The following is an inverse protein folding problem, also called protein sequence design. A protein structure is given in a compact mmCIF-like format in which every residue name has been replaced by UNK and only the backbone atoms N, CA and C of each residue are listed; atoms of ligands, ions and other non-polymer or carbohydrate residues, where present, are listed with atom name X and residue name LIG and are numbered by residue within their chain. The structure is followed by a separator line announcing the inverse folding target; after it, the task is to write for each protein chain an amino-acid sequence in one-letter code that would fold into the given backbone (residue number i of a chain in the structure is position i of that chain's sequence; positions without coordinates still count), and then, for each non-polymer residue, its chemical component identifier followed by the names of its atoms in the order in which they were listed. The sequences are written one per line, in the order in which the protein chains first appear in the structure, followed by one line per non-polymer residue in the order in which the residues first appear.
data_IF_981263714995
#
_entry.id   IF_981263714995
#
_cell.length_a   1.000
_cell.length_b   1.000
_cell.length_c   1.000
_cell.angle_alpha   90.00
_cell.angle_beta   90.00
_cell.angle_gamma   90.00
#
_symmetry.space_group_name_H-M   'P 1'
#
loop_
_entity.id
_entity.type
_entity.pdbx_description
1 polymer ?
#
# COMPACT_ATOMS: atom_id res chain seq x y z
N UNK A 1 -48.77 -10.53 4.75
CA UNK A 1 -49.47 -11.42 5.02
C UNK A 1 -49.23 -12.81 4.30
N UNK A 2 -49.96 -12.69 2.95
CA UNK A 2 -50.55 -13.84 2.09
C UNK A 2 -49.09 -13.87 0.93
N UNK A 3 -48.16 -12.49 0.90
CA UNK A 3 -47.08 -13.03 -0.18
C UNK A 3 -45.77 -13.56 1.34
N UNK A 4 -45.89 -13.60 1.95
CA UNK A 4 -44.92 -14.10 3.28
C UNK A 4 -45.78 -15.45 3.47
N UNK A 5 -46.76 -15.66 3.13
CA UNK A 5 -47.38 -16.86 3.62
C UNK A 5 -46.93 -17.91 2.32
N UNK A 6 -46.91 -17.48 0.99
CA UNK A 6 -46.85 -17.86 -0.50
C UNK A 6 -45.73 -18.37 -0.31
N UNK A 7 -44.43 -17.45 0.18
CA UNK A 7 -42.92 -17.88 0.27
C UNK A 7 -42.73 -18.74 0.93
N UNK A 8 -43.38 -18.87 2.62
CA UNK A 8 -42.76 -20.37 3.54
C UNK A 8 -43.89 -21.53 2.75
N UNK A 9 -44.80 -21.70 1.88
CA UNK A 9 -45.73 -22.85 1.81
C UNK A 9 -45.26 -23.99 0.90
N UNK A 10 -43.74 -23.96 0.35
CA UNK A 10 -43.15 -24.74 -0.07
C UNK A 10 -42.17 -25.68 1.06
N UNK A 11 -42.11 -25.04 1.74
CA UNK A 11 -40.83 -25.69 2.77
C UNK A 11 -41.56 -25.42 4.44
N UNK A 12 -43.00 -25.18 4.62
CA UNK A 12 -43.62 -25.70 6.24
C UNK A 12 -43.15 -26.16 6.83
N UNK A 13 -42.82 -27.57 6.30
CA UNK A 13 -43.07 -29.09 6.54
C UNK A 13 -40.98 -29.12 7.19
N UNK A 14 -40.17 -28.51 6.48
CA UNK A 14 -39.01 -28.69 7.47
C UNK A 14 -38.98 -27.92 8.44
N UNK A 15 -39.42 -26.58 9.03
CA UNK A 15 -39.20 -25.39 9.78
C UNK A 15 -40.25 -25.97 11.21
N UNK A 16 -39.78 -26.31 12.47
CA UNK A 16 -39.90 -26.26 14.02
C UNK A 16 -41.33 -24.80 13.64
N UNK A 17 -42.18 -24.67 14.84
CA UNK A 17 -42.88 -23.21 15.40
C UNK A 17 -42.09 -22.42 15.77
N UNK A 18 -40.76 -23.18 16.49
CA UNK A 18 -40.65 -21.72 16.81
C UNK A 18 -39.46 -21.14 15.75
N UNK A 19 -39.11 -21.80 15.26
CA UNK A 19 -37.95 -21.45 13.87
C UNK A 19 -39.12 -20.58 13.19
N UNK A 20 -40.15 -21.01 12.60
CA UNK A 20 -41.05 -19.91 11.72
C UNK A 20 -41.50 -18.59 12.70
N UNK A 21 -41.61 -18.82 14.02
CA UNK A 21 -41.67 -17.79 14.87
C UNK A 21 -40.40 -16.64 14.86
N UNK A 22 -39.48 -17.38 15.02
CA UNK A 22 -38.66 -16.34 15.17
C UNK A 22 -38.52 -16.20 13.68
N UNK A 23 -38.56 -16.66 12.33
CA UNK A 23 -38.52 -15.58 11.07
C UNK A 23 -39.54 -14.79 11.00
N UNK A 24 -40.56 -15.25 11.28
CA UNK A 24 -41.55 -13.93 11.19
C UNK A 24 -41.23 -12.43 12.32
N UNK A 25 -40.79 -12.51 13.33
CA UNK A 25 -39.92 -11.49 14.46
C UNK A 25 -38.90 -11.10 13.57
N UNK A 26 -38.09 -12.30 13.10
CA UNK A 26 -36.91 -10.82 12.21
C UNK A 26 -37.29 -10.23 11.11
N UNK A 27 -38.60 -10.97 10.13
CA UNK A 27 -38.71 -10.31 8.99
C UNK A 27 -39.72 -9.15 9.63
N UNK A 28 -40.47 -9.06 10.34
CA UNK A 28 -41.10 -7.89 11.11
C UNK A 28 -39.86 -6.66 11.36
N UNK A 29 -38.50 -7.11 12.06
CA UNK A 29 -37.65 -5.83 12.56
C UNK A 29 -36.40 -5.45 11.62
N UNK A 30 -37.34 -6.04 10.31
CA UNK A 30 -35.76 -5.90 9.14
C UNK A 30 -36.35 -4.46 8.80
N UNK A 31 -34.82 -3.88 8.02
CA UNK A 31 -35.04 -2.51 7.80
C UNK A 31 -35.63 -2.57 6.22
N UNK A 32 -36.91 -2.05 5.82
CA UNK A 32 -37.66 -1.92 4.43
C UNK A 32 -36.54 -0.77 3.53
N UNK A 33 -35.40 -0.86 4.11
CA UNK A 33 -34.94 0.77 3.23
C UNK A 33 -33.60 0.53 4.09
N UNK A 34 -32.06 0.42 3.45
CA UNK A 34 -30.76 0.18 3.49
C UNK A 34 -30.44 1.59 3.01
N UNK A 35 -29.78 2.17 4.24
CA UNK A 35 -28.99 3.91 3.58
C UNK A 35 -27.55 3.16 3.92
N UNK A 36 -27.21 2.94 2.41
CA UNK A 36 -25.90 2.29 1.88
C UNK A 36 -24.56 3.82 2.47
N UNK A 37 -24.82 5.37 2.63
CA UNK A 37 -24.13 6.09 2.86
C UNK A 37 -24.02 6.04 4.72
N UNK A 38 -24.64 5.91 5.21
CA UNK A 38 -24.76 4.99 6.60
C UNK A 38 -24.14 4.27 6.77
N UNK A 39 -24.28 2.97 6.46
CA UNK A 39 -23.47 1.62 6.25
C UNK A 39 -22.05 1.87 5.99
N UNK A 40 -22.38 2.88 4.89
CA UNK A 40 -20.25 3.15 4.79
C UNK A 40 -19.93 3.85 5.91
N UNK A 41 -20.37 4.53 6.66
CA UNK A 41 -19.87 5.33 7.86
C UNK A 41 -19.38 3.93 8.84
N UNK A 42 -20.46 3.52 9.16
CA UNK A 42 -20.64 2.73 10.66
C UNK A 42 -19.39 1.39 9.69
N UNK A 43 -19.04 0.86 8.63
CA UNK A 43 -18.46 -0.07 8.44
C UNK A 43 -16.98 0.59 8.57
N UNK A 44 -16.90 2.17 8.54
CA UNK A 44 -15.82 2.43 8.70
C UNK A 44 -14.91 2.67 10.27
N UNK A 45 -15.75 2.52 11.19
CA UNK A 45 -16.04 2.71 12.42
C UNK A 45 -15.33 1.57 13.09
N UNK A 46 -16.08 0.50 12.75
CA UNK A 46 -15.29 -0.85 12.76
C UNK A 46 -14.39 -1.81 12.07
N UNK A 47 -14.18 -1.42 11.07
CA UNK A 47 -13.04 -2.03 10.17
C UNK A 47 -11.62 -1.89 10.50
N UNK A 48 -11.16 -2.77 10.85
CA UNK A 48 -9.35 -2.71 10.88
C UNK A 48 -8.40 -2.57 9.52
N UNK A 49 -9.11 -2.44 8.92
CA UNK A 49 -8.56 -2.86 7.53
C UNK A 49 -7.33 -1.71 7.19
N UNK A 50 -6.34 -2.66 6.97
CA UNK A 50 -5.27 -1.45 6.49
C UNK A 50 -5.46 -1.08 5.27
N UNK A 51 -5.56 0.71 5.29
CA UNK A 51 -5.74 1.38 4.12
C UNK A 51 -7.30 2.58 4.43
N UNK A 52 -7.76 1.82 5.68
CA UNK A 52 -9.38 2.85 5.60
C UNK A 52 -9.22 4.26 5.20
N UNK A 53 -8.05 5.00 4.77
CA UNK A 53 -8.10 6.23 4.56
C UNK A 53 -8.65 6.79 3.33
N UNK A 54 -8.26 5.67 2.28
CA UNK A 54 -8.84 4.90 0.86
C UNK A 54 -10.55 5.25 0.65
N UNK A 55 -10.68 4.31 1.60
CA UNK A 55 -12.55 3.86 2.13
C UNK A 55 -13.00 5.76 2.56
N UNK A 56 -12.28 6.23 3.47
CA UNK A 56 -12.69 7.60 3.79
C UNK A 56 -12.60 8.32 2.78
N UNK A 57 -12.02 8.63 1.68
CA UNK A 57 -11.57 9.42 0.74
C UNK A 57 -12.71 8.98 -0.43
N UNK A 58 -12.74 8.00 -0.75
CA UNK A 58 -14.00 7.49 -1.98
C UNK A 58 -15.14 7.75 -1.46
N UNK A 59 -15.54 7.04 -0.06
CA UNK A 59 -16.81 7.67 0.33
C UNK A 59 -17.22 9.36 0.47
N UNK A 60 -16.26 10.00 0.89
CA UNK A 60 -16.41 11.64 0.86
C UNK A 60 -16.33 12.07 -0.50
N UNK A 61 -15.97 11.44 -1.82
CA UNK A 61 -16.07 11.86 -2.52
C UNK A 61 -17.39 11.57 -3.24
N UNK A 62 -18.04 10.46 -3.01
CA UNK A 62 -19.52 9.55 -3.66
C UNK A 62 -19.80 10.78 -2.46
N UNK A 63 -20.39 11.25 -1.76
CA UNK A 63 -21.17 11.73 -1.22
C UNK A 63 -20.98 13.46 -1.66
N UNK A 64 -19.86 13.94 -1.71
CA UNK A 64 -19.45 15.36 -2.91
C UNK A 64 -20.05 15.47 -4.19
N UNK A 65 -20.09 13.83 -5.04
CA UNK A 65 -21.17 14.20 -6.17
C UNK A 65 -22.30 14.07 -5.76
N UNK A 66 -23.07 13.00 -4.57
CA UNK A 66 -24.13 13.22 -4.63
C UNK A 66 -24.98 14.27 -4.13
N UNK A 67 -24.31 15.53 -3.52
CA UNK A 67 -24.74 16.37 -3.16
C UNK A 67 -25.77 16.09 -1.78
N UNK A 68 -25.70 15.33 -1.00
CA UNK A 68 -26.52 14.79 -0.45
C UNK A 68 -25.98 13.21 0.87
N UNK A 69 -25.97 13.05 1.76
CA UNK A 69 -25.74 12.07 2.67
C UNK A 69 -26.26 10.89 3.14
N UNK A 70 -27.50 10.91 2.23
CA UNK A 70 -28.23 9.96 2.35
C UNK A 70 -28.72 9.13 0.67
N UNK A 71 -28.79 8.18 0.65
CA UNK A 71 -28.61 7.14 0.27
C UNK A 71 -29.26 5.66 0.04
N UNK A 72 -30.81 5.37 -0.36
CA UNK A 72 -30.78 4.06 -0.23
C UNK A 72 -30.15 2.94 -1.13
N UNK A 73 -29.84 1.74 -0.32
CA UNK A 73 -28.95 0.80 -1.61
C UNK A 73 -29.73 0.07 -3.13
N UNK A 74 -31.02 0.33 -3.43
CA UNK A 74 -31.64 0.19 -4.31
C UNK A 74 -31.81 1.59 -5.18
N UNK A 75 -30.81 2.39 -4.78
CA UNK A 75 -30.61 3.47 -5.85
C UNK A 75 -29.52 3.89 -6.09
N UNK A 76 -28.36 3.33 -5.64
CA UNK A 76 -27.11 2.78 -6.12
C UNK A 76 -27.36 1.66 -7.35
N UNK A 77 -27.25 1.98 -8.66
CA UNK A 77 -27.64 1.77 -9.68
C UNK A 77 -26.26 1.60 -10.68
N UNK A 78 -26.18 1.08 -11.88
CA UNK A 78 -25.00 1.19 -12.73
C UNK A 78 -25.32 2.21 -13.06
N UNK A 79 -26.03 3.06 -13.92
CA UNK A 79 -26.12 4.44 -14.22
C UNK A 79 -25.30 5.39 -12.91
N UNK A 80 -25.81 5.39 -12.13
CA UNK A 80 -25.50 6.44 -10.90
C UNK A 80 -23.80 5.93 -11.22
N UNK A 81 -23.48 5.04 -11.13
CA UNK A 81 -21.84 3.81 -11.06
C UNK A 81 -21.50 5.20 -12.28
N UNK A 82 -21.71 4.75 -13.32
CA UNK A 82 -21.04 5.39 -14.52
C UNK A 82 -21.33 7.28 -14.25
N UNK A 83 -22.03 7.43 -14.00
CA UNK A 83 -22.29 9.00 -13.51
C UNK A 83 -21.20 9.66 -12.47
N UNK A 84 -21.00 9.08 -11.44
CA UNK A 84 -19.78 8.97 -10.47
C UNK A 84 -18.05 8.54 -10.95
N UNK A 85 -18.22 7.75 -12.29
CA UNK A 85 -17.08 7.65 -12.53
C UNK A 85 -16.89 8.28 -13.44
N UNK A 86 -18.15 9.43 -14.27
CA UNK A 86 -17.14 10.70 -15.13
C UNK A 86 -17.17 11.92 -14.41
N UNK A 87 -17.88 12.28 -13.08
CA UNK A 87 -17.30 13.07 -12.15
C UNK A 87 -16.11 13.06 -11.85
N UNK A 88 -15.24 11.71 -11.21
CA UNK A 88 -14.37 11.44 -11.01
C UNK A 88 -12.98 11.49 -12.20
N UNK A 89 -13.36 11.38 -13.25
CA UNK A 89 -12.78 11.61 -14.67
C UNK A 89 -12.62 13.21 -15.07
N UNK A 90 -13.39 14.10 -14.72
CA UNK A 90 -13.67 15.39 -14.83
C UNK A 90 -12.71 15.91 -13.80
N UNK A 91 -12.92 15.59 -12.45
CA UNK A 91 -12.01 16.17 -11.54
C UNK A 91 -10.55 15.77 -11.81
N UNK A 92 -10.31 15.14 -12.46
CA UNK A 92 -9.00 14.46 -12.75
C UNK A 92 -8.27 15.63 -13.53
N UNK A 93 -9.03 15.67 -14.76
CA UNK A 93 -8.89 16.63 -15.87
C UNK A 93 -8.66 17.86 -15.84
N UNK A 94 -9.44 18.64 -14.84
CA UNK A 94 -9.12 19.39 -14.14
C UNK A 94 -8.34 19.99 -13.28
N UNK A 95 -7.70 18.83 -12.57
CA UNK A 95 -6.17 19.07 -11.94
C UNK A 95 -5.22 18.33 -12.62
N UNK A 96 -5.52 17.63 -13.53
CA UNK A 96 -4.29 17.44 -14.64
C UNK A 96 -4.15 19.06 -15.15
N UNK A 97 -5.06 19.54 -16.18
CA UNK A 97 -4.76 20.50 -16.33
C UNK A 97 -4.20 21.67 -15.80
N UNK A 98 -4.38 22.41 -14.15
CA UNK A 98 -3.95 22.80 -13.21
C UNK A 98 -2.75 22.63 -13.38
N UNK A 99 -1.98 21.29 -13.14
CA UNK A 99 -0.81 20.87 -13.18
C UNK A 99 0.11 20.56 -14.06
N UNK A 100 -0.60 20.61 -15.32
CA UNK A 100 0.41 21.44 -16.38
C UNK A 100 0.84 22.50 -16.60
N UNK A 101 -0.30 23.58 -16.27
CA UNK A 101 0.04 24.80 -16.34
C UNK A 101 1.30 25.22 -15.42
N UNK A 102 1.67 24.40 -14.25
CA UNK A 102 2.18 24.73 -13.58
C UNK A 102 3.49 24.14 -13.43
N UNK A 103 3.78 23.13 -14.58
CA UNK A 103 4.99 22.37 -14.93
C UNK A 103 5.02 21.52 -14.06
N UNK A 104 4.40 21.17 -13.19
CA UNK A 104 4.00 19.64 -12.39
C UNK A 104 3.92 18.68 -12.38
N UNK A 105 4.10 17.57 -12.20
CA UNK A 105 3.75 16.49 -12.20
C UNK A 105 2.11 15.95 -12.28
N UNK A 106 2.07 15.14 -13.39
CA UNK A 106 0.78 14.58 -13.83
C UNK A 106 0.43 13.01 -12.82
N UNK A 107 -0.62 13.61 -12.20
CA UNK A 107 -1.11 12.47 -11.30
C UNK A 107 -1.70 11.19 -12.28
N UNK A 108 -1.45 9.90 -11.91
CA UNK A 108 -2.28 8.81 -12.66
C UNK A 108 -3.45 9.08 -12.66
N UNK A 109 -4.31 8.03 -13.40
CA UNK A 109 -5.66 7.57 -13.10
C UNK A 109 -6.08 6.83 -11.79
N UNK A 110 -5.21 6.66 -11.25
CA UNK A 110 -5.01 5.37 -9.79
C UNK A 110 -6.55 6.30 -9.26
N UNK A 111 -6.68 7.41 -9.10
CA UNK A 111 -8.00 7.70 -8.11
C UNK A 111 -9.33 7.01 -9.05
N UNK A 112 -9.58 7.55 -9.84
CA UNK A 112 -10.25 6.51 -10.75
C UNK A 112 -11.13 5.02 -10.34
N UNK A 113 -9.93 4.35 -10.51
CA UNK A 113 -9.59 2.99 -10.08
C UNK A 113 -9.73 2.81 -8.45
N UNK A 114 -9.37 3.47 -8.13
CA UNK A 114 -9.18 3.46 -6.73
C UNK A 114 -10.28 3.49 -5.54
N UNK A 115 -11.09 4.62 -6.23
CA UNK A 115 -12.08 4.94 -5.53
C UNK A 115 -13.66 4.00 -5.93
N UNK A 116 -13.75 3.40 -7.34
CA UNK A 116 -15.14 3.08 -7.72
C UNK A 116 -14.71 1.47 -7.47
N UNK A 117 -13.33 1.16 -7.24
CA UNK A 117 -12.78 -0.33 -6.29
C UNK A 117 -13.77 -0.17 -5.17
N UNK A 118 -13.42 0.89 -3.64
CA UNK A 118 -13.62 1.02 -2.61
C UNK A 118 -14.83 0.63 -2.49
N UNK A 119 -15.71 2.10 -3.33
CA UNK A 119 -17.57 1.95 -2.99
C UNK A 119 -18.29 0.32 -3.75
N UNK A 120 -17.58 -0.02 -4.48
CA UNK A 120 -17.83 -1.68 -5.12
C UNK A 120 -17.55 -2.95 -3.25
N UNK A 121 -16.54 -2.21 -3.07
CA UNK A 121 -16.24 -3.57 -2.13
C UNK A 121 -17.45 -2.83 -1.30
N UNK A 122 -17.40 -2.01 -0.67
CA UNK A 122 -18.33 -1.38 0.66
C UNK A 122 -19.82 -1.76 0.02
N UNK A 123 -20.33 -1.74 -1.64
CA UNK A 123 -21.76 -2.63 -1.33
C UNK A 123 -21.74 -3.80 -1.56
N UNK A 124 -20.92 -4.51 -1.68
CA UNK A 124 -20.49 -5.89 -1.41
C UNK A 124 -20.35 -6.24 -0.12
N UNK A 125 -19.92 -5.46 0.73
CA UNK A 125 -20.34 -5.64 2.28
C UNK A 125 -21.46 -4.96 2.60
N UNK A 126 -21.74 -4.47 2.62
CA UNK A 126 -23.47 -4.28 2.41
C UNK A 126 -24.31 -5.56 2.21
N UNK A 127 -24.17 -6.09 0.97
CA UNK A 127 -24.74 -7.25 0.38
C UNK A 127 -24.53 -8.70 1.59
N UNK A 128 -23.32 -8.57 1.72
CA UNK A 128 -22.93 -9.49 3.05
C UNK A 128 -23.21 -9.20 4.09
N UNK A 129 -23.54 -8.15 4.57
CA UNK A 129 -24.28 -7.78 5.86
C UNK A 129 -25.81 -8.13 5.92
N UNK A 130 -26.25 -7.68 4.59
CA UNK A 130 -28.23 -7.72 4.78
C UNK A 130 -28.62 -8.70 3.87
N UNK A 131 -28.33 -9.48 2.95
CA UNK A 131 -28.39 -10.85 2.66
C UNK A 131 -28.34 -11.96 3.03
N UNK A 132 -29.42 -12.83 2.89
CA UNK A 132 -29.10 -13.99 3.87
C UNK A 132 -29.00 -14.84 2.42
N UNK A 133 -28.54 -15.32 1.95
CA UNK A 133 -28.71 -16.13 0.47
C UNK A 133 -29.29 -17.69 0.94
N UNK A 134 -28.81 -18.33 2.10
CA UNK A 134 -29.34 -19.90 2.69
C UNK A 134 -30.74 -19.55 3.26
N UNK A 135 -31.41 -18.04 3.15
CA UNK A 135 -32.69 -18.13 3.83
C UNK A 135 -33.62 -17.43 2.44
N UNK A 136 -32.79 -17.24 1.20
CA UNK A 136 -33.51 -16.61 0.09
C UNK A 136 -34.30 -15.40 0.91
N UNK A 137 -33.39 -14.31 1.32
CA UNK A 137 -33.65 -12.95 2.19
C UNK A 137 -32.61 -12.39 1.33
N UNK A 138 -33.11 -11.43 0.11
CA UNK A 138 -32.56 -10.78 -0.19
C UNK A 138 -32.70 -9.05 -0.75
N UNK A 139 -32.38 -8.46 0.42
CA UNK A 139 -32.75 -7.05 1.03
C UNK A 139 -32.13 -6.25 0.16
N UNK A 140 -30.86 -6.26 -0.89
CA UNK A 140 -30.12 -6.07 -1.75
C UNK A 140 -29.84 -6.95 -3.22
N UNK A 141 -31.18 -6.79 -3.81
CA UNK A 141 -31.03 -7.68 -5.15
C UNK A 141 -29.86 -7.19 -6.33
N UNK A 142 -29.78 -5.66 -6.15
CA UNK A 142 -28.53 -5.01 -7.60
C UNK A 142 -27.24 -5.48 -7.22
N UNK A 143 -26.79 -5.25 -8.98
CA UNK A 143 -25.45 -5.34 -8.78
C UNK A 143 -25.33 -4.43 -9.91
N UNK A 144 -24.70 -3.15 -9.33
CA UNK A 144 -24.95 -1.67 -9.65
C UNK A 144 -23.12 -2.03 -11.05
N UNK A 145 -22.52 -2.55 -10.01
CA UNK A 145 -21.23 -3.04 -11.06
C UNK A 145 -20.52 -4.11 -11.69
N UNK A 146 -21.70 -4.46 -12.08
CA UNK A 146 -21.59 -5.96 -12.97
C UNK A 146 -22.06 -5.80 -14.38
N UNK A 147 -20.75 -5.62 -15.45
CA UNK A 147 -20.73 -5.54 -16.69
C UNK A 147 -20.33 -3.63 -16.21
N UNK A 148 -19.90 -3.48 -15.35
CA UNK A 148 -19.20 -1.91 -15.45
C UNK A 148 -17.74 -1.85 -15.42
N UNK A 149 -16.88 -1.69 -16.87
CA UNK A 149 -15.73 -1.52 -16.73
C UNK A 149 -15.12 -0.40 -16.06
N UNK A 150 -14.62 -0.32 -14.89
CA UNK A 150 -13.25 0.55 -13.89
C UNK A 150 -12.41 0.26 -14.99
N UNK A 151 -11.72 1.54 -14.99
CA UNK A 151 -10.64 1.71 -15.79
C UNK A 151 -9.21 1.33 -14.78
N UNK A 152 -8.27 0.58 -15.54
CA UNK A 152 -7.33 -0.53 -14.65
C UNK A 152 -6.23 0.78 -14.61
N UNK A 153 -5.68 0.89 -13.54
CA UNK A 153 -4.53 1.52 -13.20
C UNK A 153 -3.39 1.74 -13.77
N UNK A 154 -3.16 2.96 -14.63
CA UNK A 154 -1.93 3.03 -15.05
C UNK A 154 -0.58 2.33 -15.12
N UNK A 155 0.24 1.79 -15.77
CA UNK A 155 1.73 1.08 -15.28
C UNK A 155 2.36 1.87 -14.37
N UNK A 156 2.70 1.81 -13.32
CA UNK A 156 3.85 2.63 -12.62
C UNK A 156 5.61 2.92 -13.22
N UNK A 157 5.65 4.23 -13.18
CA UNK A 157 6.49 4.83 -13.92
C UNK A 157 7.99 3.80 -13.42
N UNK A 158 8.64 3.71 -14.42
CA UNK A 158 10.08 3.02 -14.02
C UNK A 158 10.86 4.35 -13.31
N UNK A 159 11.74 3.95 -12.26
CA UNK A 159 12.12 4.38 -11.52
C UNK A 159 13.34 4.12 -10.89
N UNK A 160 14.20 3.26 -11.82
CA UNK A 160 15.34 3.08 -11.69
C UNK A 160 16.37 3.87 -11.97
N UNK A 161 17.42 3.98 -11.11
CA UNK A 161 18.92 5.06 -11.15
C UNK A 161 19.95 3.78 -11.60
N UNK A 162 20.66 4.26 -12.44
CA UNK A 162 21.91 3.42 -12.93
C UNK A 162 22.68 3.64 -11.75
N UNK A 163 24.09 2.32 -11.83
CA UNK A 163 24.77 2.30 -10.60
C UNK A 163 25.64 3.65 -10.65
N UNK A 164 25.51 4.35 -11.83
CA UNK A 164 26.67 5.72 -11.64
C UNK A 164 25.94 7.04 -10.96
N UNK A 165 24.67 7.06 -11.34
CA UNK A 165 23.96 8.03 -10.09
C UNK A 165 23.95 7.22 -8.80
N UNK A 166 23.61 6.39 -8.39
CA UNK A 166 23.52 5.55 -7.23
C UNK A 166 24.96 6.23 -6.27
N UNK A 167 26.33 5.89 -7.55
CA UNK A 167 27.89 6.15 -6.66
C UNK A 167 27.65 7.94 -6.42
N UNK A 168 26.37 8.17 -7.08
CA UNK A 168 26.85 10.25 -7.52
C UNK A 168 26.15 10.72 -6.36
N UNK A 169 24.74 9.56 -5.79
CA UNK A 169 24.24 10.07 -4.22
C UNK A 169 25.05 10.20 -3.63
N UNK A 170 25.99 8.82 -3.35
CA UNK A 170 26.19 8.57 -1.81
C UNK A 170 27.57 9.02 -2.18
N UNK A 171 28.27 9.53 -3.12
CA UNK A 171 29.59 10.50 -3.10
C UNK A 171 28.91 12.28 -2.88
N UNK A 172 27.79 12.92 -3.10
CA UNK A 172 27.59 14.14 -2.80
C UNK A 172 27.98 14.60 -1.09
N UNK A 173 28.70 15.55 -1.01
CA UNK A 173 29.41 16.43 0.00
C UNK A 173 28.06 16.10 0.98
N UNK A 174 28.38 16.33 2.16
CA UNK A 174 27.37 16.68 3.39
C UNK A 174 27.32 18.22 3.65
N UNK A 175 26.07 18.70 3.73
CA UNK A 175 25.70 20.20 3.93
C UNK A 175 26.47 20.10 5.08
N UNK A 176 27.60 20.98 5.79
CA UNK A 176 27.87 21.40 7.09
C UNK A 176 27.29 22.89 7.54
N UNK A 177 27.48 22.75 8.88
CA UNK A 177 27.03 23.87 9.82
C UNK A 177 28.11 24.96 9.78
N UNK A 178 27.90 26.19 10.56
CA UNK A 178 28.60 26.92 10.70
C UNK A 178 30.34 26.31 11.41
N UNK A 179 29.70 25.18 12.01
CA UNK A 179 31.27 25.07 13.15
C UNK A 179 31.46 23.57 12.40
N UNK A 180 31.81 23.65 10.74
CA UNK A 180 32.22 22.58 9.94
C UNK A 180 31.36 21.14 9.89
N UNK A 181 30.71 21.31 11.25
CA UNK A 181 30.26 20.00 11.42
C UNK A 181 28.72 19.40 10.43
N UNK A 182 28.34 18.02 10.07
CA UNK A 182 27.65 17.99 9.52
C UNK A 182 26.04 18.75 10.00
N UNK A 183 25.37 19.26 9.27
CA UNK A 183 23.93 19.91 9.67
C UNK A 183 22.79 18.72 9.49
N UNK A 184 22.07 18.71 10.74
CA UNK A 184 20.92 18.31 10.78
C UNK A 184 20.06 18.37 10.13
N UNK A 185 19.84 18.28 8.42
CA UNK A 185 18.94 18.66 7.60
C UNK A 185 18.21 17.44 6.65
N UNK A 186 17.23 17.81 6.07
CA UNK A 186 16.65 17.01 5.15
C UNK A 186 17.18 16.49 3.56
N UNK A 187 18.53 16.86 3.41
CA UNK A 187 19.02 16.64 2.27
C UNK A 187 20.06 15.68 3.23
N UNK A 188 21.00 15.84 4.13
CA UNK A 188 21.87 14.63 4.45
C UNK A 188 21.00 13.50 4.79
N UNK A 189 19.98 13.44 5.57
CA UNK A 189 19.39 12.39 5.93
C UNK A 189 18.21 11.84 4.69
N UNK A 190 18.18 12.60 3.86
CA UNK A 190 17.68 12.16 2.60
C UNK A 190 18.93 10.89 2.08
N UNK A 191 20.10 11.25 1.80
CA UNK A 191 21.11 10.61 1.36
C UNK A 191 21.55 9.84 1.86
N UNK A 192 21.63 9.69 3.28
CA UNK A 192 21.74 8.73 4.02
C UNK A 192 21.09 7.80 4.13
N UNK A 193 19.79 8.05 4.21
CA UNK A 193 18.63 7.07 3.92
C UNK A 193 17.66 6.03 2.62
N UNK A 194 18.50 6.85 1.39
CA UNK A 194 18.75 6.29 0.02
C UNK A 194 19.43 5.33 -0.14
N UNK A 195 20.93 5.89 0.43
CA UNK A 195 21.81 4.76 0.33
C UNK A 195 21.50 3.11 1.26
N UNK A 196 20.96 3.56 2.36
CA UNK A 196 20.62 2.60 3.73
C UNK A 196 19.81 1.68 2.70
N UNK A 197 18.77 2.46 2.39
CA UNK A 197 17.62 1.75 1.57
C UNK A 197 18.39 0.97 0.40
N UNK A 198 19.04 1.24 -0.11
CA UNK A 198 19.28 0.64 -1.65
C UNK A 198 20.39 -0.69 -1.07
N UNK A 199 21.41 -0.07 -0.04
CA UNK A 199 22.51 -1.49 0.41
C UNK A 199 21.29 -2.52 1.39
N UNK A 200 19.89 -2.02 1.75
CA UNK A 200 19.06 -3.23 2.34
C UNK A 200 18.15 -3.91 1.38
N UNK A 201 18.77 -4.35 0.28
CA UNK A 201 18.15 -4.66 -0.99
C UNK A 201 16.35 -4.18 -0.99
N UNK A 202 16.48 -2.49 -1.17
CA UNK A 202 15.63 -1.55 -1.22
C UNK A 202 14.32 -1.86 0.30
N UNK A 203 14.89 -1.86 1.37
CA UNK A 203 13.87 -1.86 2.58
C UNK A 203 13.02 -0.54 2.43
N UNK A 204 11.56 -0.56 2.78
CA UNK A 204 11.12 1.03 2.38
C UNK A 204 11.57 1.32 3.96
N UNK A 205 11.02 2.56 3.98
CA UNK A 205 11.27 3.81 5.20
C UNK A 205 10.18 3.27 5.96
N UNK A 206 9.33 2.62 6.20
CA UNK A 206 8.46 2.21 7.31
C UNK A 206 9.35 1.06 8.15
N UNK A 207 9.99 0.16 7.55
CA UNK A 207 10.39 -0.74 7.50
C UNK A 207 12.09 -0.54 8.49
N UNK A 208 12.62 1.14 7.70
CA UNK A 208 13.95 0.94 8.38
C UNK A 208 13.55 1.77 9.98
N UNK A 209 12.52 2.67 10.12
CA UNK A 209 12.38 3.91 10.52
C UNK A 209 11.70 2.82 12.08
N UNK A 210 11.11 1.44 11.67
CA UNK A 210 10.46 0.19 12.63
C UNK A 210 11.48 -0.81 13.29
N UNK A 211 12.86 -1.19 12.10
CA UNK A 211 13.14 -2.12 12.35
C UNK A 211 13.96 -2.31 14.03
N UNK A 212 13.64 -3.38 14.12
CA UNK A 212 14.44 -3.89 15.99
C UNK A 212 15.67 -4.45 16.32
N UNK A 213 16.22 -5.61 15.52
CA UNK A 213 16.63 -6.70 15.68
C UNK A 213 17.96 -6.61 14.91
N UNK A 214 18.69 -6.50 15.53
CA UNK A 214 19.99 -6.47 14.84
C UNK A 214 21.44 -7.19 15.65
N UNK A 215 21.63 -8.41 14.77
CA UNK A 215 22.64 -9.64 15.55
C UNK A 215 23.60 -9.74 14.11
N UNK A 216 24.55 -10.46 14.52
CA UNK A 216 25.87 -10.58 14.23
C UNK A 216 25.91 -9.98 12.68
N UNK A 217 25.94 -9.12 12.65
CA UNK A 217 26.10 -7.92 11.64
C UNK A 217 24.51 -8.25 10.56
N UNK A 218 23.58 -8.85 10.88
CA UNK A 218 22.34 -9.37 10.37
C UNK A 218 21.13 -8.47 10.82
N UNK A 219 20.58 -7.75 10.14
CA UNK A 219 19.24 -6.61 10.35
C UNK A 219 18.29 -8.00 10.04
N UNK A 220 17.29 -7.75 11.18
CA UNK A 220 16.11 -9.03 10.99
C UNK A 220 14.98 -7.86 11.05
N UNK A 221 13.95 -8.14 10.06
CA UNK A 221 12.50 -6.93 10.36
C UNK A 221 11.41 -7.84 9.53
N UNK A 222 10.56 -7.24 10.00
CA UNK A 222 9.00 -7.96 9.73
C UNK A 222 8.48 -6.68 8.50
N UNK A 223 8.31 -6.74 7.71
CA UNK A 223 7.95 -6.14 6.60
C UNK A 223 6.44 -5.51 7.08
N UNK A 224 6.68 -3.97 7.36
CA UNK A 224 5.23 -3.33 7.85
C UNK A 224 3.80 -3.41 7.08
N UNK A 225 4.13 -3.32 5.91
CA UNK A 225 3.19 -3.57 5.04
C UNK A 225 2.27 -4.63 5.16
N UNK A 226 2.57 -5.94 5.04
CA UNK A 226 2.50 -6.99 4.56
C UNK A 226 2.36 -8.12 6.08
N UNK A 227 3.47 -8.04 7.47
CA UNK A 227 3.26 -8.82 8.88
C UNK A 227 1.82 -9.56 8.87
N UNK A 228 0.91 -8.54 8.90
CA UNK A 228 -0.40 -9.17 9.35
C UNK A 228 -1.01 -9.84 7.94
N UNK A 229 -1.00 -10.42 7.19
CA UNK A 229 -1.42 -11.21 6.29
C UNK A 229 -0.90 -12.03 5.89
N UNK A 230 0.48 -12.81 6.45
CA UNK A 230 1.61 -13.81 6.29
C UNK A 230 1.98 -14.86 7.56
N UNK A 231 1.73 -15.68 7.27
CA UNK A 231 2.07 -16.60 8.38
C UNK A 231 3.68 -16.41 8.67
N UNK A 232 4.68 -16.50 7.80
CA UNK A 232 6.06 -15.60 8.23
C UNK A 232 6.24 -14.25 8.70
N UNK A 233 5.24 -13.86 9.05
CA UNK A 233 4.92 -12.53 9.48
C UNK A 233 5.88 -11.47 8.44
N UNK A 234 6.02 -11.96 7.08
CA UNK A 234 6.57 -11.32 6.45
C UNK A 234 8.13 -11.19 6.68
N UNK A 235 8.68 -11.80 7.79
CA UNK A 235 10.54 -11.89 8.03
C UNK A 235 11.06 -11.93 6.97
N UNK A 236 12.24 -10.99 6.95
CA UNK A 236 13.63 -10.45 6.39
C UNK A 236 14.88 -10.21 7.09
N UNK A 237 15.64 -11.30 6.88
CA UNK A 237 17.37 -10.80 7.44
C UNK A 237 18.27 -10.46 6.19
N UNK A 238 18.91 -9.27 6.54
CA UNK A 238 19.44 -8.93 5.86
C UNK A 238 20.73 -8.42 6.39
N UNK A 239 22.02 -9.17 5.68
CA UNK A 239 23.71 -8.96 6.33
C UNK A 239 23.88 -7.72 6.33
N UNK A 240 24.81 -7.15 6.49
CA UNK A 240 24.77 -5.20 6.44
C UNK A 240 26.25 -5.13 5.48
N UNK A 241 25.81 -4.92 4.39
CA UNK A 241 27.29 -4.85 3.55
C UNK A 241 28.41 -3.54 4.24
N UNK A 242 29.47 -3.78 4.19
CA UNK A 242 30.71 -3.08 4.74
C UNK A 242 30.28 -1.67 4.77
N UNK A 243 29.92 -1.38 3.24
CA UNK A 243 30.02 0.47 2.70
C UNK A 243 29.03 0.91 3.71
N UNK A 244 27.92 0.54 4.39
CA UNK A 244 26.91 1.66 5.08
C UNK A 244 27.19 1.38 6.89
N UNK A 245 28.33 0.57 7.00
CA UNK A 245 28.65 0.41 8.48
C UNK A 245 29.17 1.89 9.18
N UNK A 246 29.80 2.42 8.60
CA UNK A 246 29.62 3.97 8.87
C UNK A 246 27.80 4.96 9.23
N UNK A 247 26.99 4.50 8.56
CA UNK A 247 25.76 4.77 8.82
C UNK A 247 24.67 4.25 9.32
N UNK A 248 25.35 2.85 9.75
CA UNK A 248 24.59 2.29 11.00
C UNK A 248 25.36 2.87 12.40
N UNK A 249 26.65 3.27 12.64
CA UNK A 249 27.53 3.99 13.95
C UNK A 249 26.35 5.30 13.87
N UNK A 250 26.40 6.37 12.39
CA UNK A 250 25.82 7.58 12.89
C UNK A 250 24.41 7.31 13.54
N UNK A 251 23.76 7.00 12.68
CA UNK A 251 22.09 6.60 13.57
C UNK A 251 22.07 5.70 14.07
N UNK A 252 22.27 5.01 14.82
CA UNK A 252 22.27 3.56 16.00
C UNK A 252 21.49 4.01 17.32
N UNK A 253 20.67 3.72 17.51
CA UNK A 253 19.68 3.66 18.67
C UNK A 253 20.46 3.18 19.79
N UNK A 254 21.12 4.08 20.80
CA UNK A 254 21.55 3.32 21.80
C UNK A 254 20.87 3.06 22.97
N UNK A 255 19.54 2.96 22.82
CA UNK A 255 18.73 2.85 23.67
C UNK A 255 18.37 1.33 23.78
N UNK A 256 18.62 0.46 22.79
CA UNK A 256 18.65 -0.93 22.26
C UNK A 256 16.95 -1.35 21.80
N UNK A 257 16.21 -0.02 21.76
CA UNK A 257 15.10 -0.28 21.19
C UNK A 257 14.51 -0.61 19.60
N UNK A 258 15.36 0.14 18.97
CA UNK A 258 15.48 -0.07 17.58
C UNK A 258 16.73 -0.07 17.25
N UNK A 259 17.03 -0.74 16.21
CA UNK A 259 18.19 -0.78 14.97
C UNK A 259 18.67 0.93 14.87
N UNK A 260 17.86 1.87 14.46
CA UNK A 260 18.16 3.23 14.13
C UNK A 260 17.09 4.08 14.94
N UNK A 261 18.01 5.34 15.27
CA UNK A 261 17.17 6.13 16.25
C UNK A 261 16.26 7.21 15.08
N UNK A 262 15.74 6.58 14.48
CA UNK A 262 14.47 7.48 13.46
C UNK A 262 13.49 7.69 13.74
N UNK A 263 12.97 6.81 14.85
CA UNK A 263 11.62 6.97 15.52
C UNK A 263 11.70 8.27 17.07
N UNK A 264 13.22 8.24 17.31
CA UNK A 264 13.01 9.30 18.11
C UNK A 264 13.08 10.91 17.66
N UNK A 265 13.57 10.93 16.27
CA UNK A 265 13.67 12.08 15.20
C UNK A 265 12.14 12.53 15.06
N UNK A 266 11.60 11.37 14.75
CA UNK A 266 10.46 11.64 13.62
C UNK A 266 9.60 10.72 14.46
N UNK A 267 8.63 10.89 15.07
CA UNK A 267 7.02 10.93 15.82
C UNK A 267 6.04 9.61 14.74
N UNK A 268 6.32 9.08 13.70
CA UNK A 268 5.77 8.50 12.78
C UNK A 268 6.69 8.02 11.42
N UNK A 269 6.50 7.46 11.09
CA UNK A 269 7.16 6.45 9.64
C UNK A 269 6.77 7.35 8.66
N UNK A 270 5.65 7.94 8.40
CA UNK A 270 5.22 9.23 7.31
C UNK A 270 5.85 10.10 7.46
N UNK A 271 6.26 10.69 8.72
CA UNK A 271 6.69 12.21 8.61
C UNK A 271 8.47 11.89 8.36
N UNK A 272 8.83 10.89 8.52
CA UNK A 272 10.23 10.34 8.18
C UNK A 272 10.22 10.12 6.58
N UNK A 273 9.48 9.59 5.80
CA UNK A 273 9.21 9.40 4.48
C UNK A 273 8.98 10.85 3.90
N UNK A 274 8.54 11.47 4.89
CA UNK A 274 8.24 13.36 4.13
C UNK A 274 9.68 14.16 4.00
N UNK A 275 10.16 13.62 5.54
CA UNK A 275 11.37 14.54 5.51
C UNK A 275 12.52 13.91 4.66
N UNK A 276 12.76 12.72 3.99
CA UNK A 276 13.56 11.88 3.05
C UNK A 276 12.96 12.25 2.09
N UNK A 277 11.98 12.45 1.39
CA UNK A 277 11.64 12.69 -0.02
C UNK A 277 11.63 14.46 -0.13
N UNK A 278 11.81 14.98 0.71
CA UNK A 278 12.09 16.94 1.12
C UNK A 278 13.44 16.35 -0.09
N UNK A 279 14.54 15.93 1.28
CA UNK A 279 15.68 16.04 0.91
C UNK A 279 15.98 15.73 -0.66
N UNK A 280 15.67 14.40 -1.57
CA UNK A 280 15.56 13.62 -2.37
C UNK A 280 15.20 14.43 -3.33
N UNK A 281 14.42 15.47 -2.93
CA UNK A 281 14.38 16.20 -4.73
C UNK A 281 15.21 17.65 -4.57
N UNK A 282 15.50 17.93 -3.54
CA UNK A 282 17.05 18.45 -3.31
C UNK A 282 18.01 17.58 -4.06
N UNK A 283 18.29 16.56 -3.55
CA UNK A 283 19.71 16.29 -4.60
C UNK A 283 18.89 16.00 -5.80
N UNK A 284 17.86 15.30 -6.30
CA UNK A 284 17.38 15.15 -7.50
C UNK A 284 17.78 16.67 -8.58
N UNK A 285 17.73 17.70 -8.18
CA UNK A 285 17.99 19.16 -8.55
C UNK A 285 19.69 19.17 -8.99
N UNK A 286 20.25 18.76 -7.89
CA UNK A 286 21.34 18.89 -8.28
C UNK A 286 22.35 17.78 -9.20
N UNK A 287 21.51 16.73 -9.57
CA UNK A 287 21.83 15.64 -10.27
C UNK A 287 21.24 15.45 -11.61
N UNK A 288 20.06 16.41 -11.51
CA UNK A 288 18.99 16.45 -12.42
C UNK A 288 18.59 15.15 -13.04
N UNK A 289 18.16 14.39 -12.12
CA UNK A 289 17.31 13.34 -11.59
C UNK A 289 15.86 13.80 -11.69
N UNK A 290 15.19 14.01 -12.40
CA UNK A 290 13.35 14.18 -12.25
C UNK A 290 12.52 13.28 -11.00
N UNK A 291 11.84 13.81 -10.48
CA UNK A 291 10.77 13.27 -9.29
C UNK A 291 11.42 12.14 -8.51
N UNK A 292 13.07 12.28 -8.03
CA UNK A 292 13.31 11.43 -7.27
C UNK A 292 12.75 11.15 -6.06
N UNK A 293 12.58 10.24 -5.52
CA UNK A 293 11.70 9.73 -4.35
C UNK A 293 12.84 8.32 -3.56
N UNK A 294 12.33 8.23 -2.59
CA UNK A 294 12.70 7.19 -1.62
C UNK A 294 12.83 5.48 -2.85
N UNK A 295 11.46 5.33 -3.14
CA UNK A 295 11.48 4.01 -3.17
C UNK A 295 11.91 4.11 -4.60
N UNK A 296 12.84 4.77 -5.18
CA UNK A 296 13.61 5.06 -6.27
C UNK A 296 15.02 3.99 -6.39
N UNK A 297 15.43 3.56 -4.33
CA UNK A 297 16.70 3.39 -3.97
C UNK A 297 15.75 1.42 -4.63
N UNK A 298 15.04 1.37 -4.45
CA UNK A 298 14.04 -0.05 -4.37
C UNK A 298 14.10 -0.87 -5.72
N UNK A 299 13.73 0.17 -6.82
CA UNK A 299 13.45 0.28 -8.51
C UNK A 299 14.76 -0.27 -8.36
N UNK A 300 15.36 0.66 -8.19
CA UNK A 300 17.21 0.12 -8.94
C UNK A 300 18.08 -0.31 -8.26
N UNK A 301 17.49 -1.40 -6.85
CA UNK A 301 18.27 -2.53 -6.46
C UNK A 301 17.49 -3.63 -7.56
N UNK A 302 16.35 -3.44 -7.82
CA UNK A 302 15.37 -4.87 -8.25
C UNK A 302 16.22 -4.72 -10.08
N UNK A 303 16.27 -3.74 -10.65
CA UNK A 303 16.36 -3.51 -11.85
C UNK A 303 17.99 -3.82 -12.21
N UNK A 304 19.03 -3.00 -11.23
CA UNK A 304 20.32 -3.78 -11.52
C UNK A 304 21.35 -5.03 -11.31
N UNK A 305 20.18 -5.67 -10.14
CA UNK A 305 20.25 -7.46 -9.87
C UNK A 305 19.69 -7.62 -10.97
N UNK A 306 18.83 -7.61 -11.59
CA UNK A 306 18.10 -8.63 -13.05
C UNK A 306 19.27 -8.09 -14.16
N UNK A 307 19.00 -6.73 -14.33
CA UNK A 307 19.55 -6.19 -15.62
C UNK A 307 21.11 -6.33 -16.29
N UNK A 308 21.80 -6.30 -14.77
CA UNK A 308 23.03 -5.52 -15.09
C UNK A 308 24.13 -7.14 -14.23
N UNK A 309 23.87 -7.08 -13.26
CA UNK A 309 24.08 -8.54 -12.38
C UNK A 309 23.60 -10.14 -12.41
N UNK A 310 22.43 -10.31 -13.55
CA UNK A 310 22.59 -11.19 -14.27
C UNK A 310 21.20 -11.95 -13.04
N UNK A 311 20.79 -11.90 -12.29
CA UNK A 311 20.22 -12.67 -10.52
C UNK A 311 18.71 -13.05 -11.05
N UNK A 312 18.43 -13.93 -11.24
CA UNK A 312 17.11 -14.62 -11.24
C UNK A 312 15.77 -13.62 -10.83
N UNK A 313 14.87 -13.66 -11.28
CA UNK A 313 13.42 -12.91 -10.88
C UNK A 313 12.93 -13.51 -9.67
N UNK A 314 13.22 -14.81 -9.60
CA UNK A 314 12.43 -15.53 -8.26
C UNK A 314 13.43 -14.69 -7.42
N UNK A 315 14.67 -14.45 -6.94
CA UNK A 315 15.53 -14.55 -5.96
C UNK A 315 15.35 -12.95 -5.63
N UNK A 316 15.38 -12.06 -6.94
CA UNK A 316 14.93 -10.83 -6.90
C UNK A 316 13.81 -10.44 -5.90
N UNK A 317 12.34 -11.17 -6.57
CA UNK A 317 10.95 -11.03 -5.81
C UNK A 317 11.40 -11.43 -4.47
N UNK A 318 12.05 -12.83 -4.08
CA UNK A 318 12.17 -13.28 -2.68
C UNK A 318 13.04 -11.75 -1.89
N UNK A 319 14.05 -11.51 -2.60
CA UNK A 319 14.93 -10.43 -2.01
C UNK A 319 13.88 -9.08 -1.60
N UNK A 320 13.07 -8.53 -2.38
CA UNK A 320 12.14 -8.05 -2.30
C UNK A 320 10.80 -8.19 -1.06
N UNK A 321 11.03 -9.59 -1.03
CA UNK A 321 9.80 -9.72 0.37
C UNK A 321 8.28 -9.49 -0.49
N UNK A 322 8.06 -10.09 -1.78
CA UNK A 322 7.48 -9.92 -2.69
C UNK A 322 6.67 -11.81 -2.38
N UNK A 323 5.34 -12.03 -2.45
CA UNK A 323 4.79 -13.28 -2.92
C UNK A 323 4.52 -13.30 -4.15
N UNK A 324 4.60 -14.15 -5.05
CA UNK A 324 4.21 -14.87 -5.77
C UNK A 324 3.22 -16.07 -5.80
N UNK A 325 2.19 -15.60 -6.34
CA UNK A 325 1.06 -16.40 -6.27
C UNK A 325 0.91 -17.31 -7.28
N UNK A 326 1.52 -17.37 -7.84
CA UNK A 326 1.58 -18.79 -8.86
C UNK A 326 2.75 -19.85 -8.50
N UNK A 327 3.71 -19.05 -7.54
CA UNK A 327 4.70 -20.19 -6.77
C UNK A 327 4.22 -20.40 -5.47
N UNK A 328 3.21 -19.63 -4.69
CA UNK A 328 2.78 -20.08 -3.78
C UNK A 328 2.68 -21.70 -2.84
N UNK A 329 2.31 -22.94 -4.02
CA UNK A 329 2.17 -24.33 -3.96
C UNK A 329 3.44 -24.67 -3.36
N UNK A 330 4.59 -24.65 -4.16
CA UNK A 330 6.00 -24.59 -4.33
C UNK A 330 6.84 -24.09 -3.11
N UNK A 331 6.43 -22.81 -2.92
CA UNK A 331 6.87 -21.84 -1.76
C UNK A 331 6.27 -23.34 -0.29
N UNK A 332 5.53 -23.95 -0.07
CA UNK A 332 5.07 -24.60 0.73
C UNK A 332 6.25 -25.64 1.11
N UNK A 333 7.07 -26.07 -0.01
CA UNK A 333 7.79 -27.25 0.43
C UNK A 333 9.28 -26.76 0.25
N UNK A 334 9.82 -25.24 0.15
CA UNK A 334 10.96 -25.04 0.50
C UNK A 334 11.02 -24.01 1.45
N UNK A 335 12.12 -24.41 2.34
CA UNK A 335 12.58 -23.96 4.00
C UNK A 335 13.31 -22.44 3.03
N UNK A 336 12.65 -21.06 3.87
CA UNK A 336 12.95 -19.85 3.79
C UNK A 336 15.16 -19.31 3.53
N UNK A 337 15.75 -19.99 3.12
CA UNK A 337 17.05 -19.20 3.24
C UNK A 337 17.58 -18.36 2.64
N UNK A 338 17.60 -17.03 3.88
CA UNK A 338 18.09 -15.93 3.40
C UNK A 338 19.51 -15.78 2.86
N UNK A 339 20.29 -16.97 2.52
CA UNK A 339 21.65 -16.68 2.21
C UNK A 339 21.47 -16.11 0.45
N UNK A 340 20.66 -16.89 -0.17
CA UNK A 340 20.27 -16.01 -1.66
C UNK A 340 20.48 -15.32 -1.60
N UNK A 341 19.43 -14.40 -0.94
CA UNK A 341 18.95 -13.05 -1.23
C UNK A 341 20.32 -12.46 -1.11
N UNK A 342 21.09 -12.39 0.47
CA UNK A 342 22.04 -11.67 0.68
C UNK A 342 23.28 -11.96 0.17
N UNK A 343 23.60 -13.17 -1.24
CA UNK A 343 24.67 -13.39 -1.89
C UNK A 343 24.04 -12.21 -2.96
N UNK A 344 22.96 -12.27 -3.62
CA UNK A 344 22.41 -11.50 -4.59
C UNK A 344 22.91 -9.92 -4.35
N UNK A 345 22.51 -10.01 -2.88
CA UNK A 345 22.72 -8.85 -2.42
C UNK A 345 24.04 -7.78 -3.01
N UNK A 346 25.12 -8.91 -2.38
CA UNK A 346 26.88 -8.79 -2.39
C UNK A 346 26.94 -8.71 -3.91
N UNK A 347 26.32 -9.39 -4.69
CA UNK A 347 27.17 -9.11 -6.32
C UNK A 347 26.04 -7.58 -6.52
N UNK A 348 24.81 -7.19 -5.86
CA UNK A 348 24.93 -5.73 -6.15
C UNK A 348 25.72 -4.79 -6.00
N UNK A 349 26.56 -4.76 -4.83
CA UNK A 349 27.01 -4.20 -3.88
C UNK A 349 28.07 -4.19 -4.91
N UNK A 350 29.22 -4.76 -5.23
CA UNK A 350 30.02 -5.08 -5.39
C UNK A 350 30.40 -4.38 -7.41
N UNK A 351 29.09 -4.55 -8.04
CA UNK A 351 28.99 -4.39 -9.81
C UNK A 351 28.88 -3.14 -9.07
N UNK A 352 27.99 -2.11 -7.84
CA UNK A 352 28.16 -0.50 -7.63
C UNK A 352 29.13 -0.07 -7.36
N UNK A 353 29.60 -0.33 -6.34
CA UNK A 353 30.79 0.38 -5.75
C UNK A 353 31.68 -0.05 -5.86
N UNK A 354 32.21 -1.60 -6.35
CA UNK A 354 33.45 -1.96 -6.32
C UNK A 354 34.18 -2.34 -7.92
N UNK A 355 33.40 -2.55 -8.95
CA UNK A 355 33.44 -2.48 -10.35
C UNK A 355 33.98 -0.80 -11.09
N UNK A 356 34.68 -0.80 -11.68
CA UNK A 356 34.97 0.90 -12.34
C UNK A 356 34.27 0.41 -13.71
#
# INVERSE_FOLDING_TARGET
YQEQSAKLQLELNNYSINEIVTFLKEERERPKTIDFIQFCKEWLEYTEIKGKKNYKSAINAFITFLGKDKLNTNQVTKLLMMEFMDYLNKKRDKQVTELQKKGKRIPSNRMVSLYMGSIRHLFNEAKKKYNDYDRNIILIPNSPFENLEIPKQEATRKRALSAELIKKVWELPYILNANGKERNCPFNLAKDCFILSFCLMGMNSADLHNCSEIQNNIITYYRSKTTGRRIDKAKMQVIIPPIIQPLLVKYKDYTGKKVFRFYRMYNSANNFNRAINLGLKQIGKILKIDDLEYYAARHSWATLAVNKVGIDKYTVHAALNHIDEAMRITDIYIERNFKIENDANAKVMKYVFEEK
#
